data_IF_952027126004
#
_entry.id   IF_952027126004
#
_cell.length_a   1.000
_cell.length_b   1.000
_cell.length_c   1.000
_cell.angle_alpha   90.00
_cell.angle_beta   90.00
_cell.angle_gamma   90.00
#
_symmetry.space_group_name_H-M   'P 1'
#
loop_
_entity.id
_entity.type
_entity.pdbx_description
1 polymer ?
#
# COMPACT_ATOMS: atom_id res chain seq x y z
N UNK A 1 -18.65 5.47 -17.34
CA UNK A 1 -19.63 5.10 -16.29
C UNK A 1 -19.60 5.19 -14.98
N UNK A 2 -20.94 5.25 -14.18
CA UNK A 2 -20.33 5.01 -12.60
C UNK A 2 -19.72 4.39 -12.31
N UNK A 3 -19.59 3.04 -12.53
CA UNK A 3 -18.66 2.05 -12.42
C UNK A 3 -17.58 2.47 -12.24
N UNK A 4 -17.12 2.79 -13.17
CA UNK A 4 -15.67 3.20 -13.68
C UNK A 4 -15.09 4.32 -12.26
N UNK A 5 -16.16 5.35 -12.71
CA UNK A 5 -15.72 6.54 -11.25
C UNK A 5 -16.10 6.01 -10.03
N UNK A 6 -16.82 5.62 -9.90
CA UNK A 6 -16.81 4.85 -8.23
C UNK A 6 -15.72 3.87 -8.12
N UNK A 7 -15.03 3.24 -8.81
CA UNK A 7 -13.58 2.35 -8.86
C UNK A 7 -12.44 3.54 -8.62
N UNK A 8 -12.58 4.44 -9.56
CA UNK A 8 -11.41 5.73 -9.34
C UNK A 8 -11.49 6.43 -8.26
N UNK A 9 -12.56 6.79 -7.86
CA UNK A 9 -12.54 7.27 -6.45
C UNK A 9 -12.34 6.26 -5.41
N UNK A 10 -12.34 5.36 -4.89
CA UNK A 10 -12.40 4.50 -4.08
C UNK A 10 -10.15 3.89 -4.83
N UNK A 11 -10.15 4.62 -5.35
CA UNK A 11 -8.40 3.82 -5.44
C UNK A 11 -8.43 2.48 -5.86
N UNK A 12 -9.52 1.62 -6.75
CA UNK A 12 -9.88 0.35 -7.11
C UNK A 12 -8.72 0.32 -8.35
N UNK A 13 -7.92 -0.60 -8.61
CA UNK A 13 -7.99 -0.36 -10.45
C UNK A 13 -9.23 -0.53 -10.79
N UNK A 14 -9.50 -0.01 -12.87
CA UNK A 14 -9.99 -0.31 -13.20
C UNK A 14 -10.65 -1.30 -13.87
N UNK A 15 -11.99 -1.62 -13.71
CA UNK A 15 -12.84 -3.07 -13.80
C UNK A 15 -12.57 -3.26 -15.66
N UNK A 16 -12.05 -4.68 -15.92
CA UNK A 16 -12.08 -5.17 -17.14
C UNK A 16 -13.60 -5.53 -17.35
N UNK A 17 -13.86 -5.13 -18.53
CA UNK A 17 -15.33 -5.31 -19.72
C UNK A 17 -14.86 -6.05 -20.90
N UNK A 18 -15.10 -7.07 -20.32
CA UNK A 18 -15.49 -8.32 -21.78
C UNK A 18 -17.16 -8.62 -22.30
N UNK A 19 -16.88 -8.36 -23.69
CA UNK A 19 -18.41 -8.48 -24.05
C UNK A 19 -18.35 -10.32 -24.11
N UNK A 20 -19.06 -10.82 -23.99
CA UNK A 20 -19.58 -12.29 -24.62
C UNK A 20 -21.04 -12.53 -24.35
N UNK A 21 -21.09 -13.36 -25.82
CA UNK A 21 -22.55 -13.66 -26.59
C UNK A 21 -23.53 -13.68 -25.37
N UNK A 22 -24.41 -12.87 -25.25
CA UNK A 22 -25.41 -13.00 -24.00
C UNK A 22 -25.29 -12.53 -22.47
N UNK A 23 -24.21 -11.60 -22.65
CA UNK A 23 -24.19 -10.57 -21.33
C UNK A 23 -22.21 -9.93 -21.63
N UNK A 24 -22.21 -9.12 -19.98
CA UNK A 24 -21.27 -8.34 -19.96
C UNK A 24 -20.21 -9.09 -19.10
N UNK A 25 -18.77 -9.51 -19.22
CA UNK A 25 -18.15 -9.62 -18.18
C UNK A 25 -17.83 -8.66 -17.07
N UNK A 26 -17.62 -8.58 -15.86
CA UNK A 26 -16.98 -7.23 -15.55
C UNK A 26 -16.29 -7.79 -13.99
N UNK A 27 -14.62 -7.88 -14.68
CA UNK A 27 -13.70 -8.30 -13.78
C UNK A 27 -13.07 -7.24 -12.87
N UNK A 28 -13.25 -6.99 -11.63
CA UNK A 28 -12.69 -6.25 -10.62
C UNK A 28 -11.53 -7.06 -10.09
N UNK A 29 -10.29 -6.39 -10.76
CA UNK A 29 -9.36 -6.84 -10.36
C UNK A 29 -9.03 -6.09 -8.28
N UNK A 30 -8.89 -7.12 -7.69
CA UNK A 30 -8.64 -6.90 -6.39
C UNK A 30 -6.96 -5.99 -5.93
N UNK A 31 -6.91 -4.94 -5.53
CA UNK A 31 -5.84 -4.38 -5.18
C UNK A 31 -5.47 -4.71 -3.59
N UNK A 32 -4.60 -5.55 -3.26
CA UNK A 32 -4.51 -5.88 -1.97
C UNK A 32 -4.21 -4.97 -1.02
N UNK A 33 -3.62 -3.17 -1.07
CA UNK A 33 -3.48 -2.88 -0.56
C UNK A 33 -4.48 -1.47 -0.70
N UNK A 34 -5.88 -1.71 -1.29
CA UNK A 34 -6.88 -0.34 -0.78
C UNK A 34 -7.14 0.09 0.77
N UNK A 35 -6.88 1.55 0.73
CA UNK A 35 -6.81 2.08 2.85
C UNK A 35 -8.03 0.89 3.16
N UNK A 36 -8.72 0.31 3.06
CA UNK A 36 -10.03 0.23 3.84
C UNK A 36 -10.10 -1.35 4.21
N UNK A 37 -8.99 -2.18 3.35
CA UNK A 37 -8.74 -3.59 3.59
C UNK A 37 -6.67 -3.54 4.47
N UNK A 38 -6.47 -2.23 4.03
CA UNK A 38 -5.86 -2.18 5.37
C UNK A 38 -5.97 -1.59 6.57
N UNK A 39 -7.22 -0.85 6.61
CA UNK A 39 -7.21 -0.87 8.03
C UNK A 39 -8.37 -2.14 8.50
N UNK A 40 -8.84 -2.55 7.87
CA UNK A 40 -9.08 -4.04 8.19
C UNK A 40 -8.02 -5.50 9.05
N UNK A 41 -7.03 -4.70 7.87
CA UNK A 41 -5.76 -6.29 8.50
C UNK A 41 -5.33 -5.00 9.55
N UNK A 42 -6.07 -4.54 10.65
CA UNK A 42 -5.33 -3.37 11.85
C UNK A 42 -4.16 -2.73 11.55
N UNK A 43 -3.97 -1.63 10.45
CA UNK A 43 -3.42 -0.43 10.27
C UNK A 43 -3.54 0.56 10.91
N UNK A 44 -2.87 1.28 11.17
CA UNK A 44 -3.39 2.53 11.34
C UNK A 44 -2.67 3.59 10.14
N UNK A 45 -3.26 4.99 10.31
CA UNK A 45 -3.06 5.45 9.29
C UNK A 45 -1.62 6.04 8.98
N UNK A 46 -0.61 6.32 9.60
CA UNK A 46 0.78 6.07 9.30
C UNK A 46 1.57 4.97 8.60
N UNK A 47 0.67 3.85 9.15
CA UNK A 47 1.24 2.51 8.04
C UNK A 47 0.17 2.09 6.82
N UNK A 48 -0.69 2.54 6.78
CA UNK A 48 -1.67 3.48 5.85
C UNK A 48 -0.48 4.04 4.86
N UNK A 49 0.13 5.30 5.43
CA UNK A 49 0.81 5.82 4.19
C UNK A 49 2.23 5.80 3.70
N UNK A 50 2.84 4.71 4.96
CA UNK A 50 3.75 4.46 4.74
C UNK A 50 3.92 2.74 3.14
N UNK A 51 2.66 2.57 3.49
CA UNK A 51 2.30 1.18 2.28
C UNK A 51 2.11 2.25 0.94
N UNK A 52 1.10 3.22 1.19
CA UNK A 52 0.86 3.87 -0.17
C UNK A 52 2.46 5.08 -0.86
N UNK A 53 3.43 5.42 -0.02
CA UNK A 53 4.27 5.57 -0.43
C UNK A 53 5.50 4.97 -0.82
N UNK A 54 5.02 3.63 -0.95
CA UNK A 54 6.32 2.63 -1.27
C UNK A 54 5.47 2.04 -2.45
N UNK A 55 4.23 2.08 -2.53
CA UNK A 55 3.28 1.81 -3.75
C UNK A 55 4.09 2.47 -4.88
N UNK A 56 4.50 2.11 -5.82
CA UNK A 56 5.49 2.08 -7.29
C UNK A 56 6.47 2.73 -7.31
N UNK A 57 7.31 2.38 -5.90
CA UNK A 57 8.44 2.67 -5.91
C UNK A 57 9.78 0.87 -5.51
N UNK A 58 10.81 1.05 -5.77
CA UNK A 58 11.56 -0.27 -5.89
C UNK A 58 11.91 -0.55 -4.09
N UNK A 59 12.02 0.70 -3.13
CA UNK A 59 12.48 0.34 -2.16
C UNK A 59 12.94 1.98 -1.63
N UNK A 60 12.54 2.25 -0.28
CA UNK A 60 12.66 3.22 0.54
C UNK A 60 13.37 3.20 1.99
N UNK A 61 14.39 3.83 2.40
CA UNK A 61 15.26 3.74 3.64
C UNK A 61 14.47 4.63 4.50
N UNK A 62 14.21 4.74 5.93
CA UNK A 62 13.42 5.21 6.72
C UNK A 62 13.61 6.66 6.81
N UNK A 63 14.71 7.13 6.38
CA UNK A 63 14.81 8.55 6.07
C UNK A 63 14.03 9.02 5.53
N UNK A 64 14.00 8.19 4.25
CA UNK A 64 13.09 8.77 3.04
C UNK A 64 11.69 8.67 3.13
N UNK A 65 10.78 7.53 4.51
CA UNK A 65 9.98 7.47 4.83
C UNK A 65 9.28 8.20 6.20
N UNK A 66 10.41 9.01 6.85
CA UNK A 66 9.95 9.87 7.73
C UNK A 66 9.95 11.22 7.39
N UNK A 67 10.11 11.23 5.95
CA UNK A 67 10.08 12.89 5.53
C UNK A 67 8.63 12.79 4.77
N UNK A 68 7.62 11.84 5.09
CA UNK A 68 6.28 12.28 4.94
C UNK A 68 5.54 12.68 6.37
N UNK A 69 5.81 12.88 7.35
CA UNK A 69 5.65 13.02 8.86
C UNK A 69 6.28 14.24 9.27
N UNK A 70 5.65 15.18 9.31
CA UNK A 70 6.45 15.86 9.97
C UNK A 70 6.64 16.25 11.73
N UNK A 71 5.66 15.58 12.03
CA UNK A 71 5.29 15.85 13.65
C UNK A 71 5.54 14.40 14.22
N UNK A 72 6.21 13.11 13.58
CA UNK A 72 6.45 11.98 14.34
C UNK A 72 7.85 12.05 14.59
N UNK A 73 8.61 11.11 15.06
CA UNK A 73 9.92 11.26 15.36
C UNK A 73 10.49 9.72 14.62
N UNK A 74 11.88 9.59 14.39
CA UNK A 74 11.83 8.81 13.75
C UNK A 74 11.94 7.07 14.10
N UNK A 75 11.84 7.09 15.92
CA UNK A 75 11.69 6.32 16.26
C UNK A 75 10.43 5.41 15.97
N UNK A 76 9.22 6.38 16.06
CA UNK A 76 8.12 5.97 15.74
C UNK A 76 7.74 5.32 14.66
N UNK A 77 8.54 6.05 13.41
CA UNK A 77 8.34 5.07 12.08
C UNK A 77 9.38 4.04 11.94
N UNK A 78 10.15 3.66 13.04
CA UNK A 78 10.75 2.35 13.01
C UNK A 78 10.11 1.79 13.54
N UNK A 79 9.54 1.72 14.97
CA UNK A 79 8.27 1.00 14.89
C UNK A 79 7.12 0.40 14.24
N UNK A 80 6.77 1.22 13.26
CA UNK A 80 5.57 1.13 12.38
C UNK A 80 5.95 0.54 11.30
N UNK A 81 7.28 1.03 10.85
CA UNK A 81 8.08 -0.71 9.70
C UNK A 81 7.90 -1.50 10.53
N UNK A 82 8.71 -1.68 11.20
CA UNK A 82 9.06 -2.86 12.01
C UNK A 82 7.20 -3.77 12.43
N UNK A 83 6.42 -3.13 12.72
CA UNK A 83 5.20 -3.73 12.52
C UNK A 83 4.75 -4.25 11.51
N UNK A 84 4.65 -3.39 10.44
CA UNK A 84 4.79 -3.71 8.98
C UNK A 84 5.35 -4.90 8.67
N UNK A 85 6.75 -5.39 8.39
CA UNK A 85 7.34 -6.24 8.53
C UNK A 85 6.99 -7.34 9.33
N UNK A 86 6.68 -7.60 10.07
CA UNK A 86 5.74 -8.71 11.33
C UNK A 86 4.54 -8.83 10.85
N UNK A 87 4.27 -8.19 10.25
CA UNK A 87 2.48 -8.24 9.21
C UNK A 87 3.08 -9.22 7.94
N UNK A 88 4.20 -9.16 7.56
CA UNK A 88 4.82 -9.44 6.29
C UNK A 88 3.94 -8.69 5.07
N UNK A 89 3.97 -7.23 5.53
CA UNK A 89 3.28 -6.57 4.32
C UNK A 89 4.99 -5.70 3.51
N UNK A 90 5.57 -5.95 4.55
CA UNK A 90 7.20 -5.16 4.14
C UNK A 90 8.06 -6.49 4.17
N UNK A 91 9.35 -6.35 3.41
CA UNK A 91 10.57 -6.93 3.46
C UNK A 91 11.46 -5.74 3.80
N UNK A 92 12.42 -5.83 4.98
CA UNK A 92 13.63 -5.09 5.16
C UNK A 92 14.70 -5.89 4.59
N UNK A 93 15.69 -4.45 3.67
CA UNK A 93 16.48 -5.56 2.78
C UNK A 93 17.59 -4.56 3.36
N UNK A 94 18.87 -5.16 3.43
CA UNK A 94 20.61 -4.23 4.25
C UNK A 94 20.63 -4.33 5.28
N UNK A 95 21.49 -4.29 5.55
CA UNK A 95 21.68 -3.85 7.14
C UNK A 95 22.68 -2.38 7.86
N UNK A 96 22.53 -2.30 8.66
CA UNK A 96 22.36 -0.92 9.63
C UNK A 96 22.19 0.31 8.76
N UNK A 97 22.84 0.78 8.41
CA UNK A 97 22.72 2.45 7.65
C UNK A 97 22.37 2.40 6.11
N UNK A 98 22.35 1.10 5.53
CA UNK A 98 21.89 0.72 4.50
C UNK A 98 20.29 -0.35 4.12
N UNK A 99 19.69 -0.22 5.64
CA UNK A 99 18.57 -0.38 5.51
C UNK A 99 17.54 0.18 4.65
N UNK A 100 16.54 -0.54 4.06
CA UNK A 100 15.97 -0.43 2.81
C UNK A 100 14.44 -0.87 2.91
N UNK A 101 13.37 -0.66 2.88
CA UNK A 101 11.96 -1.13 2.79
C UNK A 101 11.34 -1.46 1.49
N UNK A 102 11.32 -2.65 1.47
CA UNK A 102 10.16 -3.28 -0.14
C UNK A 102 8.71 -3.68 0.34
N UNK A 103 7.70 -3.40 -0.91
CA UNK A 103 6.72 -4.08 -0.37
C UNK A 103 6.76 -5.67 -0.38
N UNK A 104 6.30 -6.40 0.56
CA UNK A 104 5.94 -7.63 0.11
C UNK A 104 4.90 -8.17 -1.01
N UNK A 105 5.35 -8.57 -1.91
CA UNK A 105 4.53 -9.23 -2.82
C UNK A 105 4.06 -10.66 -2.68
#
# INVERSE_FOLDING_TARGET
TRIIELCRQQGLPEPEFQNQQGGFLVTFAKDPYTPERLRELGLNERQIQIIAALRGRQSASIGELHRLFSDITVKTIQRDLQALVNKGLLKAEGEKRGRRYVLAR
#
